data_IF_437630596733
#
_entry.id   IF_437630596733
#
_cell.length_a   1.000
_cell.length_b   1.000
_cell.length_c   1.000
_cell.angle_alpha   90.00
_cell.angle_beta   90.00
_cell.angle_gamma   90.00
#
_symmetry.space_group_name_H-M   'P 1'
#
loop_
_entity.id
_entity.type
_entity.pdbx_description
1 polymer ?
#
# COMPACT_ATOMS: atom_id res chain seq x y z
N UNK A 1 28.76 15.21 -2.06
CA UNK A 1 27.52 14.65 -1.98
C UNK A 1 27.44 13.71 -3.55
N UNK A 2 26.56 12.46 -2.43
CA UNK A 2 27.06 10.94 -3.87
C UNK A 2 25.98 11.13 -4.51
N UNK A 3 26.13 10.69 -5.62
CA UNK A 3 25.72 10.19 -7.30
C UNK A 3 24.74 9.39 -7.00
N UNK A 4 23.46 10.16 -6.58
CA UNK A 4 22.03 9.15 -6.73
C UNK A 4 21.42 8.60 -8.40
N UNK A 5 22.51 7.69 -8.89
CA UNK A 5 21.78 7.09 -9.98
C UNK A 5 20.54 6.39 -9.72
N UNK A 6 19.47 6.79 -10.52
CA UNK A 6 18.17 6.09 -10.43
C UNK A 6 17.17 6.37 -11.90
N UNK A 7 16.91 5.02 -12.15
CA UNK A 7 15.53 4.71 -13.58
C UNK A 7 14.88 4.22 -13.20
N UNK A 8 14.82 4.35 -11.87
CA UNK A 8 13.15 3.88 -11.70
C UNK A 8 12.72 4.86 -9.75
N UNK A 9 11.72 5.23 -9.66
CA UNK A 9 11.46 6.09 -8.41
C UNK A 9 10.37 5.50 -7.75
N UNK A 10 10.05 4.60 -6.31
CA UNK A 10 9.16 4.13 -5.87
C UNK A 10 8.66 4.97 -4.66
N UNK A 11 7.68 5.25 -4.54
CA UNK A 11 6.42 6.16 -3.81
C UNK A 11 5.65 5.47 -2.73
N UNK A 12 5.93 5.12 -1.72
CA UNK A 12 4.84 4.98 -0.32
C UNK A 12 3.74 5.88 -1.02
N UNK A 13 2.33 6.09 -0.73
CA UNK A 13 1.59 7.16 -0.45
C UNK A 13 1.04 7.82 0.69
N UNK A 14 0.36 6.90 1.15
CA UNK A 14 0.19 7.58 3.19
C UNK A 14 1.39 7.83 3.50
N UNK A 15 1.56 8.77 4.38
CA UNK A 15 2.65 9.18 5.55
C UNK A 15 3.80 9.78 4.67
N UNK A 16 3.94 9.67 2.79
CA UNK A 16 4.88 9.78 2.67
C UNK A 16 4.86 10.64 1.38
N UNK A 17 3.88 10.37 0.16
CA UNK A 17 3.33 11.28 -0.61
C UNK A 17 2.58 12.68 -0.16
N UNK A 18 1.54 12.15 0.89
CA UNK A 18 0.39 12.50 1.57
C UNK A 18 0.20 12.19 2.77
N UNK A 19 -0.71 13.05 3.43
CA UNK A 19 -1.21 12.55 4.56
C UNK A 19 -2.79 13.11 4.79
N UNK A 20 -3.67 12.18 5.97
CA UNK A 20 -4.88 13.03 6.28
C UNK A 20 -5.04 14.90 6.17
N UNK A 21 -4.14 15.24 6.47
CA UNK A 21 -3.78 17.10 6.58
C UNK A 21 -3.29 17.73 5.47
N UNK A 22 -2.33 16.92 4.57
CA UNK A 22 -1.20 17.49 3.76
C UNK A 22 -1.65 16.35 2.49
N UNK A 23 -2.13 16.98 1.45
CA UNK A 23 -2.68 16.54 -0.01
C UNK A 23 -0.76 16.64 -0.28
N UNK A 24 -0.91 15.89 -1.75
CA UNK A 24 0.24 15.99 -2.42
C UNK A 24 0.14 17.88 -2.71
N UNK A 25 1.75 18.39 -2.54
CA UNK A 25 1.66 19.67 -2.68
C UNK A 25 1.94 19.97 -4.33
N UNK A 26 1.71 21.14 -5.03
CA UNK A 26 1.87 21.48 -6.30
C UNK A 26 3.09 21.42 -6.56
N UNK A 27 4.32 21.67 -5.63
CA UNK A 27 5.84 21.80 -5.44
C UNK A 27 6.39 20.03 -6.02
N UNK A 28 5.97 19.46 -4.94
CA UNK A 28 5.71 18.10 -5.16
C UNK A 28 5.24 17.26 -6.40
N UNK A 29 4.08 17.67 -6.56
CA UNK A 29 3.83 17.01 -8.23
C UNK A 29 4.44 17.66 -9.32
N UNK A 30 4.79 18.93 -9.27
CA UNK A 30 6.02 19.33 -10.61
C UNK A 30 7.42 18.74 -10.41
N UNK A 31 8.22 18.39 -9.28
CA UNK A 31 9.01 17.38 -9.20
C UNK A 31 8.76 15.91 -9.47
N UNK A 32 7.82 15.66 -9.26
CA UNK A 32 7.54 14.21 -10.02
C UNK A 32 7.10 14.10 -11.35
N UNK A 33 6.83 14.94 -11.67
CA UNK A 33 6.63 15.49 -13.41
C UNK A 33 7.84 15.60 -14.21
N UNK A 34 8.84 16.51 -13.57
CA UNK A 34 10.12 16.52 -14.00
C UNK A 34 10.93 14.90 -13.88
N UNK A 35 11.32 14.56 -12.99
CA UNK A 35 11.61 12.69 -12.91
C UNK A 35 10.77 12.29 -14.13
N UNK A 36 9.88 12.18 -14.50
CA UNK A 36 9.19 11.82 -15.69
C UNK A 36 9.54 11.88 -16.96
N UNK A 37 9.36 13.42 -17.17
CA UNK A 37 10.25 14.09 -18.65
C UNK A 37 11.78 13.68 -18.59
N UNK A 38 12.64 13.20 -17.61
CA UNK A 38 14.14 12.91 -18.01
C UNK A 38 14.01 11.37 -18.38
N UNK A 39 12.42 10.37 -17.99
CA UNK A 39 12.35 9.13 -18.55
C UNK A 39 12.45 8.37 -17.31
N UNK A 40 12.47 8.71 -16.15
CA UNK A 40 12.76 7.54 -15.03
C UNK A 40 11.33 7.19 -15.00
N UNK A 41 11.43 5.74 -14.98
CA UNK A 41 9.84 5.41 -13.91
C UNK A 41 9.74 5.39 -12.84
N UNK A 42 8.24 5.89 -12.94
CA UNK A 42 7.95 6.39 -11.40
C UNK A 42 6.71 4.89 -11.10
N UNK A 43 6.82 4.37 -9.29
CA UNK A 43 5.46 3.38 -9.30
C UNK A 43 5.40 4.34 -8.16
N UNK A 44 4.19 3.99 -7.71
CA UNK A 44 2.99 4.19 -6.76
C UNK A 44 3.10 3.12 -5.86
N UNK A 45 3.36 2.57 -4.68
CA UNK A 45 3.54 1.53 -3.80
C UNK A 45 2.18 1.75 -2.61
N UNK A 46 1.07 0.86 -2.45
CA UNK A 46 0.19 1.60 -1.48
C UNK A 46 -0.34 0.24 -1.40
N UNK A 47 -1.39 0.17 0.40
CA UNK A 47 -2.02 -0.63 0.83
C UNK A 47 -3.65 -0.19 0.03
N UNK A 48 -3.89 0.59 -0.23
CA UNK A 48 -4.92 1.06 -0.68
C UNK A 48 -5.13 0.51 -1.89
N UNK A 49 -6.52 0.72 -2.78
CA UNK A 49 -6.89 -0.02 -3.63
C UNK A 49 -6.95 0.88 -5.05
N UNK A 50 -6.51 -0.65 -5.95
CA UNK A 50 -6.27 0.28 -7.75
C UNK A 50 -6.31 1.46 -8.16
N UNK A 51 -7.91 1.23 -7.96
CA UNK A 51 -8.39 2.65 -8.89
C UNK A 51 -7.97 3.59 -7.70
N UNK A 52 -7.98 3.45 -6.68
CA UNK A 52 -7.47 4.73 -5.79
C UNK A 52 -5.88 5.59 -6.17
N UNK A 53 -5.41 4.51 -6.61
CA UNK A 53 -3.88 4.66 -6.77
C UNK A 53 -3.81 5.38 -8.42
N UNK A 54 -4.61 4.56 -9.27
CA UNK A 54 -5.19 5.39 -10.48
C UNK A 54 -5.23 6.66 -10.57
N UNK A 55 -6.93 7.22 -9.70
CA UNK A 55 -6.85 8.62 -9.45
C UNK A 55 -5.99 9.54 -8.89
N UNK A 56 -5.13 8.99 -8.18
CA UNK A 56 -4.05 9.79 -7.60
C UNK A 56 -3.04 9.65 -8.99
N UNK A 57 -2.86 8.89 -9.45
CA UNK A 57 -1.40 9.11 -10.85
C UNK A 57 -2.43 9.79 -11.63
N UNK A 58 -3.69 10.06 -12.20
CA UNK A 58 -4.09 11.14 -13.31
C UNK A 58 -4.20 11.92 -12.46
N UNK A 59 -4.40 12.53 -10.97
CA UNK A 59 -4.78 13.48 -10.62
C UNK A 59 -3.15 14.64 -10.66
N UNK A 60 -2.17 13.82 -10.51
CA UNK A 60 -0.68 13.88 -10.44
C UNK A 60 -0.54 14.27 -12.29
N UNK A 61 -1.03 13.88 -13.11
CA UNK A 61 -0.61 13.79 -14.49
C UNK A 61 0.93 12.56 -14.52
N UNK A 62 0.61 11.46 -13.79
CA UNK A 62 2.00 10.77 -13.68
C UNK A 62 1.34 9.49 -14.39
N UNK A 63 2.62 8.82 -15.52
CA UNK A 63 2.39 7.58 -16.24
C UNK A 63 2.78 6.62 -15.34
N UNK A 64 2.17 6.51 -14.29
CA UNK A 64 2.92 5.69 -12.79
C UNK A 64 2.98 4.35 -13.19
N UNK A 65 3.61 3.13 -12.91
CA UNK A 65 3.49 1.81 -12.35
C UNK A 65 2.65 1.69 -10.95
N UNK A 66 1.75 0.70 -11.00
CA UNK A 66 1.03 0.89 -9.58
C UNK A 66 1.07 -0.72 -9.12
N UNK A 67 1.11 -0.65 -7.76
CA UNK A 67 1.62 -1.36 -6.29
C UNK A 67 0.58 -1.47 -5.77
N UNK A 68 -0.86 -2.13 -5.91
CA UNK A 68 -1.83 -1.82 -4.73
C UNK A 68 -1.67 -3.05 -3.73
N UNK A 69 -2.77 -2.83 -2.69
CA UNK A 69 -2.88 -3.85 -1.76
C UNK A 69 -1.61 -4.58 -1.05
N UNK A 70 -0.79 -3.87 -0.79
CA UNK A 70 0.20 -4.07 -0.38
C UNK A 70 1.28 -4.92 -1.19
N UNK A 71 1.08 -4.85 -2.33
CA UNK A 71 1.99 -5.53 -3.16
C UNK A 71 1.09 -6.92 -3.80
N UNK A 72 0.22 -7.32 -3.35
CA UNK A 72 -1.02 -8.18 -3.54
C UNK A 72 -1.45 -8.20 -5.49
N UNK A 73 -1.28 -7.17 -6.03
CA UNK A 73 -1.50 -6.39 -7.08
C UNK A 73 -0.41 -5.36 -7.56
N UNK A 74 -0.07 -6.04 -9.19
CA UNK A 74 1.08 -4.52 -9.69
C UNK A 74 0.41 -4.60 -10.92
N UNK A 75 0.73 -3.90 -11.44
CA UNK A 75 0.46 -3.03 -13.00
C UNK A 75 1.69 -2.14 -13.42
N UNK A 76 1.65 -1.68 -14.46
CA UNK A 76 2.58 -1.37 -15.23
C UNK A 76 1.83 -0.05 -15.70
N UNK A 77 2.80 1.03 -15.98
CA UNK A 77 2.10 2.18 -16.61
C UNK A 77 0.77 1.83 -17.80
N UNK A 78 1.40 1.08 -18.77
CA UNK A 78 0.54 0.45 -19.60
C UNK A 78 -0.87 -0.23 -19.66
N UNK A 79 -1.27 -0.61 -18.31
CA UNK A 79 -1.95 -1.12 -17.75
C UNK A 79 -2.05 -2.94 -17.66
N UNK A 80 -0.74 -3.24 -18.09
CA UNK A 80 -0.43 -4.76 -18.44
C UNK A 80 -0.36 -4.96 -16.60
N UNK A 81 -1.06 -6.35 -16.24
CA UNK A 81 -1.08 -7.23 -14.88
C UNK A 81 0.30 -7.52 -15.20
N UNK A 82 1.09 -7.61 -13.97
CA UNK A 82 2.33 -8.40 -13.73
C UNK A 82 2.01 -9.72 -12.58
N UNK A 83 1.53 -9.28 -11.09
CA UNK A 83 1.23 -10.16 -10.46
C UNK A 83 -0.29 -9.81 -10.08
N UNK A 84 -1.00 -10.53 -9.17
CA UNK A 84 -2.17 -10.58 -9.07
C UNK A 84 -2.38 -11.91 -7.81
N UNK A 85 -1.58 -11.50 -6.91
CA UNK A 85 -1.87 -12.78 -5.64
C UNK A 85 -3.19 -12.80 -4.84
N UNK A 86 -3.86 -13.69 -4.74
CA UNK A 86 -5.18 -13.62 -4.21
C UNK A 86 -5.12 -14.71 -2.94
N UNK A 87 -6.40 -15.20 -2.32
CA UNK A 87 -6.69 -16.56 -1.41
C UNK A 87 -7.96 -16.32 -1.18
N UNK A 88 -8.61 -18.00 -1.26
CA UNK A 88 -9.64 -18.19 -0.93
C UNK A 88 -10.23 -17.50 0.65
N UNK A 89 -11.44 -17.27 0.57
CA UNK A 89 -11.92 -17.11 1.91
C UNK A 89 -12.63 -18.57 2.06
N UNK A 90 -12.34 -19.40 3.13
CA UNK A 90 -12.86 -20.23 3.60
C UNK A 90 -13.49 -20.29 4.87
N UNK A 91 -13.91 -21.25 5.62
CA UNK A 91 -14.99 -21.12 6.71
C UNK A 91 -14.42 -21.25 7.52
N UNK A 92 -12.95 -21.24 8.01
CA UNK A 92 -11.99 -21.05 8.78
C UNK A 92 -11.72 -20.14 9.34
N UNK A 93 -11.35 -19.27 7.97
CA UNK A 93 -11.22 -17.98 8.27
C UNK A 93 -12.59 -16.95 8.46
N UNK A 94 -13.42 -17.07 7.90
CA UNK A 94 -14.82 -16.84 7.83
C UNK A 94 -15.31 -16.56 9.53
N UNK A 95 -14.81 -17.78 10.12
CA UNK A 95 -14.98 -17.82 11.94
C UNK A 95 -14.28 -16.91 12.38
N UNK A 96 -13.05 -16.67 12.20
CA UNK A 96 -12.22 -15.80 12.34
C UNK A 96 -12.51 -14.11 12.43
N UNK A 97 -13.01 -14.35 11.12
CA UNK A 97 -13.34 -12.72 10.95
C UNK A 97 -14.73 -12.57 11.16
N UNK A 98 -15.60 -13.39 11.45
CA UNK A 98 -17.27 -13.12 12.23
C UNK A 98 -16.55 -12.81 13.79
N UNK A 99 -16.06 -14.06 14.27
CA UNK A 99 -15.47 -13.19 15.63
C UNK A 99 -14.60 -12.05 15.96
N UNK A 100 -13.73 -11.32 14.62
CA UNK A 100 -13.35 -10.37 14.89
C UNK A 100 -14.93 -9.30 14.71
N UNK A 101 -15.56 -9.25 13.63
CA UNK A 101 -16.79 -8.28 13.66
C UNK A 101 -18.12 -8.49 14.79
N UNK A 102 -18.01 -9.74 15.30
CA UNK A 102 -19.19 -9.80 16.74
C UNK A 102 -18.70 -8.74 18.20
N UNK A 103 -17.06 -8.58 17.89
CA UNK A 103 -16.26 -7.54 18.80
C UNK A 103 -16.25 -6.38 18.68
N UNK A 104 -17.23 -5.77 17.05
CA UNK A 104 -17.25 -4.38 17.24
C UNK A 104 -16.69 -3.86 15.94
N UNK A 105 -15.61 -5.07 15.36
CA UNK A 105 -15.15 -4.58 14.27
C UNK A 105 -16.05 -4.63 12.81
N UNK A 106 -14.97 -3.77 11.44
CA UNK A 106 -15.75 -3.77 10.31
C UNK A 106 -14.83 -4.77 9.46
N UNK A 107 -15.12 -5.39 8.53
CA UNK A 107 -14.42 -6.35 7.41
C UNK A 107 -14.72 -5.84 6.38
N UNK A 108 -13.47 -6.00 5.41
CA UNK A 108 -13.42 -5.30 4.34
C UNK A 108 -12.73 -6.58 3.02
N UNK A 109 -13.50 -6.78 2.45
CA UNK A 109 -12.98 -8.29 1.16
C UNK A 109 -12.96 -7.17 0.19
N UNK A 110 -11.52 -6.72 -0.45
CA UNK A 110 -10.79 -6.36 -2.28
C UNK A 110 -10.59 -7.60 -2.63
N UNK A 111 -12.21 -7.56 -3.64
CA UNK A 111 -12.25 -9.54 -4.26
C UNK A 111 -10.91 -8.93 -5.42
N UNK A 112 -10.98 -10.30 -5.63
CA UNK A 112 -9.45 -10.82 -6.89
C UNK A 112 -9.45 -9.65 -8.21
N UNK A 113 -10.35 -9.71 -8.91
CA UNK A 113 -10.92 -8.81 -10.28
C UNK A 113 -10.10 -7.50 -9.74
N UNK A 114 -9.94 -7.30 -8.78
CA UNK A 114 -9.44 -5.54 -7.90
C UNK A 114 -10.19 -4.66 -8.55
N UNK A 115 -11.48 -4.60 -8.50
CA UNK A 115 -13.14 -3.77 -8.98
C UNK A 115 -14.02 -3.99 -7.74
N UNK A 116 -14.40 -4.96 -7.23
CA UNK A 116 -15.22 -4.91 -6.28
C UNK A 116 -14.19 -5.41 -4.82
N UNK A 117 -15.65 -4.16 -4.19
CA UNK A 117 -14.86 -4.37 -2.63
C UNK A 117 -16.04 -4.84 -1.57
N UNK A 118 -16.10 -5.80 -0.84
CA UNK A 118 -17.58 -5.74 -0.03
C UNK A 118 -16.95 -5.70 1.49
N UNK A 119 -17.70 -4.74 1.75
CA UNK A 119 -17.67 -4.48 3.47
C UNK A 119 -19.00 -4.91 4.55
N UNK A 120 -18.18 -5.16 5.58
CA UNK A 120 -18.96 -5.67 6.58
C UNK A 120 -19.06 -5.21 8.00
N UNK A 121 -20.49 -5.00 8.62
CA UNK A 121 -20.24 -4.66 9.63
C UNK A 121 -20.96 -3.47 9.83
N UNK A 122 -20.56 -2.53 10.59
CA UNK A 122 -20.94 -1.43 11.36
C UNK A 122 -20.09 0.08 10.17
N UNK A 123 -21.31 0.74 9.87
CA UNK A 123 -21.77 1.74 8.84
C UNK A 123 -20.30 3.00 8.86
N UNK A 124 -20.60 3.28 9.96
CA UNK A 124 -19.96 4.35 10.76
C UNK A 124 -18.49 3.86 10.48
N UNK A 125 -17.59 2.74 10.43
CA UNK A 125 -16.30 2.53 10.32
C UNK A 125 -16.17 1.69 8.90
N UNK A 126 -16.95 1.11 8.31
CA UNK A 126 -16.69 1.28 6.71
C UNK A 126 -16.68 2.35 6.18
N UNK A 127 -17.63 4.03 6.36
CA UNK A 127 -17.42 5.10 5.80
C UNK A 127 -15.67 5.75 6.68
N UNK A 128 -15.15 5.23 7.62
CA UNK A 128 -13.58 5.85 7.58
C UNK A 128 -12.76 5.06 6.45
N UNK A 129 -12.99 4.05 5.93
CA UNK A 129 -12.38 3.41 5.25
C UNK A 129 -12.36 3.97 3.40
N UNK A 130 -13.74 4.18 3.50
CA UNK A 130 -14.23 5.03 2.41
C UNK A 130 -13.73 5.96 2.00
N UNK A 131 -13.81 7.26 3.21
CA UNK A 131 -13.24 8.29 3.21
C UNK A 131 -11.49 8.17 2.84
N UNK A 132 -10.70 7.19 3.40
CA UNK A 132 -9.16 6.96 3.58
C UNK A 132 -9.10 6.79 2.44
N UNK A 133 -9.67 5.96 1.34
CA UNK A 133 -9.70 5.30 0.11
C UNK A 133 -9.82 6.46 -1.15
N UNK A 134 -10.94 7.33 -1.24
CA UNK A 134 -11.67 8.11 -1.66
C UNK A 134 -12.63 6.88 -2.71
N UNK A 135 -13.13 5.88 -2.26
CA UNK A 135 -14.21 5.39 -2.45
C UNK A 135 -15.28 4.53 -2.00
N UNK A 136 -16.09 4.00 -2.68
CA UNK A 136 -17.50 3.68 -1.78
C UNK A 136 -17.36 1.93 -2.26
N UNK A 137 -17.47 1.55 -0.74
CA UNK A 137 -17.88 0.08 -1.36
C UNK A 137 -18.88 -0.43 -1.53
N UNK A 138 -18.99 -1.29 -3.51
CA UNK A 138 -19.69 -1.89 -3.53
C UNK A 138 -20.78 -2.42 -3.47
N UNK A 139 -20.81 -3.07 -1.71
CA UNK A 139 -21.76 -3.88 -1.20
C UNK A 139 -21.31 -3.11 0.45
N UNK A 140 -21.99 -2.95 1.19
CA UNK A 140 -22.82 -2.34 2.88
C UNK A 140 -23.40 -3.77 3.03
N UNK A 141 -22.92 -4.52 3.94
CA UNK A 141 -23.43 -5.98 4.33
C UNK A 141 -23.60 -6.23 5.71
N UNK A 142 -24.24 -6.37 6.31
CA UNK A 142 -24.49 -6.85 7.92
C UNK A 142 -23.11 -8.52 8.16
N UNK A 143 -22.57 -8.28 9.42
CA UNK A 143 -21.49 -9.38 9.64
C UNK A 143 -21.95 -10.85 9.09
N UNK A 144 -23.11 -10.80 9.73
CA UNK A 144 -23.86 -12.73 9.22
C UNK A 144 -23.77 -12.93 8.05
N UNK A 145 -23.77 -11.99 6.81
CA UNK A 145 -23.69 -12.01 5.56
C UNK A 145 -22.04 -12.51 5.31
N UNK A 146 -21.42 -12.20 5.66
CA UNK A 146 -19.50 -12.86 5.69
C UNK A 146 -19.72 -14.49 5.29
N UNK A 147 -20.47 -15.06 5.54
CA UNK A 147 -20.89 -16.84 5.21
C UNK A 147 -21.19 -16.91 4.16
N UNK A 148 -21.54 -16.16 3.24
CA UNK A 148 -21.85 -16.18 1.84
C UNK A 148 -20.64 -16.12 1.09
N UNK A 149 -19.46 -15.77 1.54
CA UNK A 149 -18.28 -15.05 1.03
C UNK A 149 -17.24 -16.44 0.65
N UNK A 150 -17.99 -17.66 1.23
CA UNK A 150 -17.21 -18.59 1.06
C UNK A 150 -16.63 -19.29 -0.35
N UNK A 151 -15.41 -19.09 -0.57
CA UNK A 151 -15.17 -19.61 -2.07
C UNK A 151 -14.58 -18.56 -3.04
N UNK A 152 -14.87 -17.43 -2.39
CA UNK A 152 -14.60 -16.07 -3.00
C UNK A 152 -13.38 -15.50 -2.91
N UNK A 153 -12.24 -15.25 -3.93
CA UNK A 153 -11.09 -15.18 -3.82
C UNK A 153 -10.90 -13.47 -3.46
N UNK A 154 -10.08 -13.54 -2.60
CA UNK A 154 -9.43 -11.98 -2.47
C UNK A 154 -8.19 -11.72 -2.57
N UNK A 155 -7.96 -10.26 -3.22
CA UNK A 155 -6.67 -9.98 -2.64
C UNK A 155 -6.01 -9.57 -1.59
N UNK A 156 -7.31 -8.55 -0.77
CA UNK A 156 -6.66 -8.74 0.66
C UNK A 156 -7.82 -8.63 1.45
N UNK A 157 -7.91 -8.68 2.92
CA UNK A 157 -9.05 -8.63 3.88
C UNK A 157 -8.66 -7.23 4.71
N UNK A 158 -8.88 -6.06 4.80
CA UNK A 158 -8.71 -5.29 5.68
C UNK A 158 -10.06 -5.36 7.11
N UNK A 159 -9.40 -5.39 8.38
CA UNK A 159 -10.16 -5.54 9.52
C UNK A 159 -10.02 -3.62 10.21
N UNK A 160 -10.66 -3.30 10.50
CA UNK A 160 -10.88 -2.02 11.65
C UNK A 160 -11.44 -2.44 12.88
N UNK A 161 -10.95 -2.04 13.88
CA UNK A 161 -11.69 -2.21 15.29
C UNK A 161 -11.01 -1.63 16.44
N UNK A 162 -11.31 -2.31 17.32
CA UNK A 162 -10.42 -1.86 18.45
C UNK A 162 -9.20 -2.67 18.76
N UNK A 163 -8.19 -2.46 19.71
CA UNK A 163 -7.69 -2.89 20.10
C UNK A 163 -7.35 -4.42 20.25
N UNK A 164 -8.15 -4.88 21.37
CA UNK A 164 -8.46 -6.06 22.21
C UNK A 164 -8.73 -6.55 20.64
N UNK A 165 -9.95 -6.43 19.95
CA UNK A 165 -10.13 -7.20 18.55
C UNK A 165 -8.72 -7.50 17.27
N UNK A 166 -8.38 -6.61 17.29
CA UNK A 166 -7.16 -6.81 16.37
C UNK A 166 -6.01 -7.67 17.13
N UNK A 167 -5.39 -7.32 17.98
CA UNK A 167 -4.47 -8.20 18.71
C UNK A 167 -5.41 -10.10 18.87
N UNK A 168 -6.84 -10.24 19.09
CA UNK A 168 -7.21 -11.54 19.07
C UNK A 168 -7.06 -11.98 17.25
N UNK A 169 -7.25 -10.97 16.79
CA UNK A 169 -7.47 -11.42 15.42
C UNK A 169 -5.96 -12.22 15.04
N UNK A 170 -4.49 -11.24 15.54
CA UNK A 170 -3.42 -11.73 14.75
C UNK A 170 -3.13 -12.89 15.87
N UNK A 171 -3.50 -13.30 16.86
CA UNK A 171 -3.68 -14.73 17.51
C UNK A 171 -4.17 -15.51 16.91
N UNK A 172 -5.45 -15.57 16.18
CA UNK A 172 -6.42 -16.26 15.95
C UNK A 172 -5.73 -16.88 13.98
N UNK A 173 -5.35 -16.03 13.51
CA UNK A 173 -4.24 -15.76 11.85
C UNK A 173 -3.13 -16.67 12.49
N UNK A 174 -2.49 -16.85 13.29
CA UNK A 174 -1.40 -17.87 13.82
C UNK A 174 -1.39 -19.41 12.96
N UNK A 175 -3.46 -19.61 12.72
CA UNK A 175 -3.66 -21.11 12.54
C UNK A 175 -3.51 -20.99 11.20
N UNK A 176 -2.96 -20.14 10.63
CA UNK A 176 -3.11 -19.81 9.08
C UNK A 176 -1.52 -19.88 8.37
N UNK A 177 -0.93 -21.28 8.22
CA UNK A 177 0.52 -21.16 7.93
C UNK A 177 0.27 -20.24 6.46
N UNK A 178 -0.22 -20.03 5.50
CA UNK A 178 -0.66 -19.52 4.12
C UNK A 178 -0.85 -17.94 3.73
N UNK A 179 -1.35 -17.10 4.81
CA UNK A 179 -2.12 -15.95 4.91
C UNK A 179 -0.52 -15.02 6.31
N UNK A 180 -0.36 -14.30 6.11
CA UNK A 180 -0.07 -13.36 6.80
C UNK A 180 -0.94 -12.18 7.57
N UNK A 181 -1.34 -11.80 8.55
CA UNK A 181 -2.19 -10.87 9.07
C UNK A 181 -0.90 -9.82 9.95
N UNK A 182 -0.90 -8.69 9.57
CA UNK A 182 -0.12 -7.50 9.86
C UNK A 182 -0.98 -5.92 10.31
N UNK A 183 -0.65 -5.88 12.03
CA UNK A 183 -1.00 -4.79 12.42
C UNK A 183 -0.73 -3.42 11.59
N UNK A 184 -1.71 -2.58 11.55
CA UNK A 184 -1.64 -0.88 10.74
C UNK A 184 -2.17 -0.21 11.76
N UNK A 185 -1.64 0.44 13.00
CA UNK A 185 -2.02 0.86 14.35
C UNK A 185 -2.48 0.26 15.10
N UNK A 186 -3.22 0.39 16.03
CA UNK A 186 -3.90 0.07 16.85
C UNK A 186 -5.52 -0.57 16.37
N UNK A 187 -5.71 0.17 15.81
CA UNK A 187 -7.16 -0.43 15.31
C UNK A 187 -7.38 -1.02 14.11
N UNK A 188 -6.81 -1.57 13.27
CA UNK A 188 -6.84 -1.67 11.70
C UNK A 188 -5.94 -2.70 11.87
N UNK A 189 -5.91 -3.77 10.66
CA UNK A 189 -4.67 -5.14 10.44
C UNK A 189 -5.57 -5.66 9.23
N UNK A 190 -3.78 -5.67 8.40
CA UNK A 190 -4.46 -6.32 7.29
C UNK A 190 -4.19 -7.91 7.10
N UNK A 191 -4.98 -8.79 6.28
CA UNK A 191 -5.03 -10.09 6.27
C UNK A 191 -4.58 -10.19 4.20
N UNK A 192 -3.23 -11.13 4.00
CA UNK A 192 -3.14 -11.15 3.24
C UNK A 192 -2.31 -12.11 2.81
N UNK A 193 -2.07 -12.36 1.69
CA UNK A 193 -1.23 -14.00 0.99
C UNK A 193 -0.32 -13.93 1.80
N UNK A 194 0.37 -15.18 2.16
CA UNK A 194 1.59 -15.01 2.92
C UNK A 194 3.30 -15.18 1.74
N UNK A 195 4.08 -14.09 2.29
CA UNK A 195 5.17 -13.88 1.57
C UNK A 195 4.28 -12.63 0.25
N UNK A 196 3.63 -12.07 0.20
CA UNK A 196 3.03 -10.93 -0.98
C UNK A 196 3.02 -9.50 0.37
N UNK A 197 3.92 -8.60 -0.01
CA UNK A 197 4.54 -7.15 0.09
C UNK A 197 5.16 -6.60 -0.67
N UNK A 198 4.66 -5.35 -0.63
CA UNK A 198 5.40 -4.10 -1.14
C UNK A 198 6.86 -4.40 -1.79
N UNK A 199 7.96 -4.86 -1.09
CA UNK A 199 9.21 -5.44 -1.94
C UNK A 199 9.16 -6.20 -2.57
N UNK A 200 8.30 -6.97 -2.59
CA UNK A 200 8.14 -8.61 -3.97
C UNK A 200 7.44 -8.65 -4.71
N UNK A 201 6.46 -7.49 -4.59
CA UNK A 201 5.75 -6.88 -6.01
C UNK A 201 6.90 -5.75 -6.63
N UNK A 202 7.53 -4.69 -5.91
CA UNK A 202 8.54 -4.46 -6.59
C UNK A 202 9.64 -5.50 -7.23
N UNK A 203 9.99 -5.96 -6.71
CA UNK A 203 11.16 -7.33 -7.44
C UNK A 203 10.69 -7.38 -8.37
N UNK A 204 8.91 -7.96 -8.94
CA UNK A 204 8.83 -8.48 -9.94
C UNK A 204 8.30 -7.39 -11.00
N UNK A 205 8.30 -6.00 -10.52
CA UNK A 205 8.55 -4.85 -11.77
C UNK A 205 9.70 -4.41 -12.13
N UNK A 206 10.72 -4.43 -11.08
CA UNK A 206 11.91 -4.41 -11.19
C UNK A 206 12.39 -5.22 -12.90
N UNK A 207 12.07 -6.33 -12.56
CA UNK A 207 12.51 -7.42 -13.68
C UNK A 207 11.72 -7.65 -14.79
N UNK A 208 10.24 -6.98 -14.82
CA UNK A 208 9.53 -6.77 -15.87
C UNK A 208 10.54 -5.51 -17.05
N UNK A 209 10.61 -4.58 -15.96
CA UNK A 209 11.56 -3.32 -16.53
C UNK A 209 13.02 -3.60 -17.26
N UNK A 210 13.62 -4.54 -16.54
CA UNK A 210 15.34 -4.26 -16.74
C UNK A 210 15.84 -4.10 -15.71
N UNK A 211 15.65 -2.97 -15.16
CA UNK A 211 16.03 -2.40 -13.82
C UNK A 211 16.73 -3.01 -12.42
N UNK A 212 17.70 -2.71 -12.17
CA UNK A 212 18.49 -3.40 -11.22
C UNK A 212 18.05 -3.13 -9.91
N UNK A 213 17.64 -3.55 -8.31
CA UNK A 213 17.35 -2.77 -7.46
C UNK A 213 18.21 -1.78 -7.10
N UNK A 214 19.72 -1.93 -7.67
CA UNK A 214 20.83 -0.95 -7.39
C UNK A 214 20.41 0.79 -8.12
N UNK A 215 19.25 0.58 -9.03
CA UNK A 215 19.21 1.68 -9.51
C UNK A 215 17.46 2.39 -9.53
N UNK A 216 16.96 1.76 -8.61
CA UNK A 216 15.81 2.07 -7.57
C UNK A 216 15.94 3.10 -6.41
N UNK A 217 15.55 4.44 -6.50
CA UNK A 217 15.22 5.13 -4.94
C UNK A 217 13.31 4.73 -4.50
N UNK A 218 13.53 4.70 -3.37
CA UNK A 218 12.26 4.29 -2.85
C UNK A 218 11.62 4.77 -1.43
N UNK A 219 10.36 5.91 -1.07
CA UNK A 219 10.42 6.66 -0.26
C UNK A 219 9.17 5.76 0.52
N UNK A 220 9.21 5.96 1.68
CA UNK A 220 8.21 5.60 2.91
C UNK A 220 8.90 5.68 4.09
N UNK A 221 7.75 5.28 4.97
CA UNK A 221 7.55 5.83 6.47
C UNK A 221 7.36 4.70 7.16
N UNK A 222 6.48 3.62 6.81
CA UNK A 222 6.14 2.45 7.51
C UNK A 222 6.82 1.22 7.57
N UNK A 223 6.65 0.38 8.84
CA UNK A 223 7.28 -1.24 8.60
C UNK A 223 6.89 -1.65 6.85
N UNK A 224 5.73 -1.56 6.90
CA UNK A 224 5.79 -2.35 5.27
C UNK A 224 6.37 -1.91 4.55
N UNK A 225 6.99 -1.16 4.55
CA UNK A 225 7.75 -0.26 3.41
C UNK A 225 9.40 -0.46 3.81
N UNK A 226 9.82 -0.81 4.75
CA UNK A 226 11.10 -1.62 5.24
C UNK A 226 11.83 -2.32 4.11
N UNK A 227 11.27 -3.47 4.14
CA UNK A 227 11.94 -4.11 3.11
C UNK A 227 11.92 -3.65 1.43
N UNK A 228 11.37 -3.00 1.16
CA UNK A 228 11.05 -2.08 0.21
C UNK A 228 12.57 -1.13 -0.26
N UNK A 229 12.13 0.04 1.17
CA UNK A 229 13.40 0.79 1.60
C UNK A 229 15.31 0.00 1.21
N UNK A 230 15.19 -0.94 2.32
CA UNK A 230 16.22 -2.07 2.08
C UNK A 230 16.99 -2.13 0.48
N UNK A 231 15.93 -2.69 -0.06
CA UNK A 231 15.83 -3.35 -1.12
C UNK A 231 16.68 -2.33 -2.68
N UNK A 232 15.67 -1.27 -2.01
CA UNK A 232 16.28 0.43 -3.34
C UNK A 232 17.59 0.21 -3.02
N UNK A 233 18.35 0.85 -4.21
CA UNK A 233 19.77 1.48 -4.25
C UNK A 233 20.02 2.26 -3.26
N UNK A 234 19.05 3.46 -3.45
CA UNK A 234 18.49 4.48 -1.95
C UNK A 234 17.23 4.87 -1.56
N UNK A 235 16.90 3.93 -0.50
CA UNK A 235 15.98 4.46 0.21
C UNK A 235 16.03 5.46 1.52
N UNK A 236 14.71 6.01 1.71
CA UNK A 236 14.49 7.45 2.37
C UNK A 236 13.14 7.02 2.91
N UNK A 237 13.64 7.07 4.52
CA UNK A 237 12.40 7.60 5.29
C UNK A 237 11.72 8.48 5.60
N UNK A 238 10.62 9.18 5.26
CA UNK A 238 9.54 10.22 5.15
C UNK A 238 9.13 10.56 6.51
N UNK A 239 9.01 11.34 6.94
CA UNK A 239 8.34 12.22 7.93
C UNK A 239 8.05 11.37 9.00
N UNK A 240 6.98 10.75 9.91
CA UNK A 240 6.57 10.45 11.37
C UNK A 240 7.49 8.63 11.03
N UNK A 241 8.55 8.38 10.07
CA UNK A 241 8.98 7.19 9.78
C UNK A 241 8.81 6.00 11.00
N UNK A 242 8.29 5.04 10.75
CA UNK A 242 8.77 4.20 12.16
C UNK A 242 10.32 3.96 12.04
N UNK A 243 10.34 3.48 13.36
CA UNK A 243 12.54 2.76 13.88
C UNK A 243 12.28 2.16 12.77
N UNK A 244 11.71 0.65 12.01
CA UNK A 244 11.90 -0.23 11.04
C UNK A 244 11.96 0.51 10.04
N UNK A 245 11.44 1.41 9.24
CA UNK A 245 11.16 2.53 8.37
C UNK A 245 13.14 3.11 8.11
N UNK A 246 13.31 3.63 9.20
CA UNK A 246 14.05 4.16 9.45
C UNK A 246 15.96 4.12 9.16
N UNK A 247 15.79 2.53 10.56
CA UNK A 247 17.00 1.67 9.97
C UNK A 247 17.29 1.28 8.55
N UNK A 248 16.12 0.88 8.06
CA UNK A 248 16.02 0.23 6.85
C UNK A 248 16.29 1.33 5.49
N UNK A 249 16.36 2.61 5.90
CA UNK A 249 16.87 3.57 4.67
C UNK A 249 18.01 4.28 4.98
N UNK A 250 18.53 4.78 4.07
CA UNK A 250 20.01 5.65 4.14
C UNK A 250 20.24 6.68 4.35
N UNK A 251 18.87 7.74 4.66
CA UNK A 251 18.37 8.73 4.95
C UNK A 251 17.03 8.77 5.30
N UNK A 252 16.70 10.22 6.11
CA UNK A 252 15.24 10.31 6.39
C UNK A 252 15.12 11.78 6.28
N UNK A 253 14.24 12.17 6.00
CA UNK A 253 13.70 13.59 5.48
C UNK A 253 12.42 13.84 6.18
N UNK A 254 11.74 15.20 6.27
CA UNK A 254 10.75 15.43 6.74
C UNK A 254 9.61 15.34 6.48
N UNK A 255 8.17 15.37 6.42
CA UNK A 255 7.23 14.16 5.60
C UNK A 255 6.30 15.41 5.05
N UNK A 256 4.89 14.88 4.65
CA UNK A 256 3.93 15.68 3.61
C UNK A 256 3.90 17.10 4.89
N UNK A 257 3.58 18.52 3.53
CA UNK A 257 3.71 19.58 4.25
C UNK A 257 5.22 20.37 4.20
N UNK A 258 5.89 19.45 4.39
CA UNK A 258 7.73 20.32 4.44
C UNK A 258 8.09 21.12 3.57
N UNK A 259 8.03 19.97 1.44
CA UNK A 259 7.96 20.07 0.86
C UNK A 259 9.79 19.50 0.39
N UNK A 260 10.09 18.51 1.74
CA UNK A 260 11.38 18.13 1.87
C UNK A 260 11.52 16.66 0.96
N UNK A 261 10.40 16.33 0.38
CA UNK A 261 10.28 15.27 -0.60
C UNK A 261 10.74 15.92 -1.98
N UNK A 262 9.74 16.96 -2.29
CA UNK A 262 10.37 18.02 -3.57
C UNK A 262 11.70 18.19 -3.85
N UNK A 263 12.13 18.99 -2.80
CA UNK A 263 13.64 19.28 -2.80
C UNK A 263 14.71 18.05 -2.56
N UNK A 264 14.78 16.96 -2.17
CA UNK A 264 15.48 15.54 -2.54
C UNK A 264 15.12 15.00 -4.04
N UNK A 265 13.85 14.94 -4.31
CA UNK A 265 14.25 14.50 -5.93
C UNK A 265 14.38 15.41 -7.04
N UNK A 266 14.86 16.82 -6.36
CA UNK A 266 15.20 18.11 -7.58
C UNK A 266 16.91 17.63 -7.58
N UNK A 267 17.03 17.18 -6.38
CA UNK A 267 18.69 16.43 -6.86
C UNK A 267 18.70 15.30 -7.17
N UNK A 268 17.84 15.03 -8.24
CA UNK A 268 17.82 13.77 -9.08
C UNK A 268 18.05 14.44 -9.85
N UNK A 269 17.15 15.25 -10.20
CA UNK A 269 17.00 15.91 -11.72
C UNK A 269 18.12 17.04 -12.16
N UNK A 270 19.18 17.62 -10.91
CA UNK A 270 20.36 17.95 -11.23
C UNK A 270 21.82 17.08 -11.83
N UNK A 271 21.62 16.00 -11.39
CA UNK A 271 22.96 14.98 -11.61
C UNK A 271 22.59 14.74 -13.10
N UNK A 272 23.75 15.08 -14.03
CA UNK A 272 24.09 14.82 -15.42
C UNK A 272 25.36 13.77 -15.85
#
# INVERSE_FOLDING_TARGET
>A
MHDVHARLVAFDVDGTLLDSENPVSDVTAESLRKLQKRGLQIVLVSSRPIASLEFLARGLGLDAHLIAYNGALARTASGRQLTAESFGVDRRLIDVLRTFSNMGGTVNLYVSDGLHWMAFGQSTLIEVEERATGLTADSRLPSDALQDTVGISVLKVMCRGNESACRRLLGDMEAFPNLDAVASGLDCCDIQAKGVGKADAMTVLCRHLGIAPGDVVAFGDSDSDARMLQMAGYGVAVGAATARARTAAREHIDGPGSNALAGWLDRIVTSD
#
